data_IF_644842434238
#
_entry.id   IF_644842434238
#
_cell.length_a   1.000
_cell.length_b   1.000
_cell.length_c   1.000
_cell.angle_alpha   90.00
_cell.angle_beta   90.00
_cell.angle_gamma   90.00
#
_symmetry.space_group_name_H-M   'P 1'
#
loop_
_entity.id
_entity.type
_entity.pdbx_description
1 polymer ?
#
# COMPACT_ATOMS: atom_id res chain seq x y z
N UNK A 1 -12.39 -1.92 23.74
CA UNK A 1 -13.21 -0.88 22.44
C UNK A 1 -12.32 -1.55 21.05
N UNK A 2 -13.68 -1.61 20.20
CA UNK A 2 -13.31 -2.42 19.16
C UNK A 2 -13.82 -1.25 18.34
N UNK A 3 -13.15 -1.12 17.15
CA UNK A 3 -13.30 0.15 16.02
C UNK A 3 -13.58 -0.69 15.11
N UNK A 4 -14.63 -0.42 14.31
CA UNK A 4 -15.04 -1.10 13.03
C UNK A 4 -15.31 -0.20 11.81
N UNK A 5 -13.91 -0.92 11.09
CA UNK A 5 -14.28 0.95 9.96
C UNK A 5 -14.82 0.54 9.09
N UNK A 6 -15.52 1.20 8.00
CA UNK A 6 -17.07 0.74 7.01
C UNK A 6 -15.33 1.04 5.82
N UNK A 7 -16.15 0.49 4.55
CA UNK A 7 -15.09 0.34 3.37
C UNK A 7 -15.94 1.92 2.18
N UNK A 8 -15.54 2.65 2.17
CA UNK A 8 -15.99 3.19 0.96
C UNK A 8 -17.28 4.03 1.71
N UNK A 9 -18.17 4.12 0.65
CA UNK A 9 -19.79 4.72 1.16
C UNK A 9 -20.61 3.94 1.35
N UNK A 10 -20.93 4.31 3.04
CA UNK A 10 -22.41 3.55 3.54
C UNK A 10 -23.73 3.80 2.65
N UNK A 11 -23.30 4.68 1.49
CA UNK A 11 -25.04 5.09 1.09
C UNK A 11 -24.55 4.70 -0.28
N UNK A 12 -24.27 3.62 -0.69
CA UNK A 12 -24.30 3.03 -1.84
C UNK A 12 -25.27 2.07 -2.35
N UNK A 13 -26.69 2.78 -2.37
CA UNK A 13 -28.24 2.25 -2.08
C UNK A 13 -28.41 1.04 -3.49
N UNK A 14 -27.63 1.04 -4.27
CA UNK A 14 -27.32 -0.22 -5.35
C UNK A 14 -26.72 -1.04 -4.19
N UNK A 15 -25.93 -1.15 -3.61
CA UNK A 15 -25.08 -2.40 -3.43
C UNK A 15 -25.44 -2.60 -1.62
N UNK A 16 -26.40 -2.68 -1.54
CA UNK A 16 -27.17 -2.35 -0.17
C UNK A 16 -27.44 -3.83 0.61
N UNK A 17 -27.79 -4.91 -0.53
CA UNK A 17 -28.06 -6.21 -0.27
C UNK A 17 -27.10 -6.87 -0.33
N UNK A 18 -26.03 -6.79 -0.50
CA UNK A 18 -24.65 -7.34 -0.68
C UNK A 18 -23.86 -6.42 0.69
N UNK A 19 -24.49 -4.99 1.08
CA UNK A 19 -23.23 -4.76 2.38
C UNK A 19 -22.60 -5.28 3.61
N UNK A 20 -21.66 -6.06 3.32
CA UNK A 20 -20.98 -6.56 4.57
C UNK A 20 -19.96 -5.98 5.31
N UNK A 21 -19.94 -4.58 5.05
CA UNK A 21 -18.81 -3.58 5.13
C UNK A 21 -19.37 -2.49 6.04
N UNK A 22 -20.44 -1.97 5.85
CA UNK A 22 -21.13 -0.59 6.18
C UNK A 22 -21.90 -0.88 6.71
N UNK A 23 -23.40 -0.66 6.72
CA UNK A 23 -24.96 -0.47 7.27
C UNK A 23 -24.92 -1.76 7.51
N UNK A 24 -25.01 -2.63 6.96
CA UNK A 24 -25.55 -4.05 7.02
C UNK A 24 -24.85 -5.12 8.01
N UNK A 25 -23.54 -4.66 8.09
CA UNK A 25 -22.86 -5.28 9.11
C UNK A 25 -23.61 -4.28 10.45
N UNK A 26 -23.30 -2.89 10.36
CA UNK A 26 -23.74 -2.06 11.91
C UNK A 26 -25.09 -2.62 12.32
N UNK A 27 -25.75 -2.80 11.22
CA UNK A 27 -27.51 -3.34 11.72
C UNK A 27 -27.28 -5.17 12.48
N UNK A 28 -26.53 -5.79 11.58
CA UNK A 28 -26.27 -7.79 11.75
C UNK A 28 -25.82 -7.47 13.38
N UNK A 29 -24.95 -6.65 13.82
CA UNK A 29 -24.12 -6.79 14.93
C UNK A 29 -24.48 -5.20 16.33
N UNK A 30 -25.67 -4.90 15.93
CA UNK A 30 -26.76 -3.60 16.44
C UNK A 30 -25.19 -2.81 16.51
N UNK A 31 -24.20 -2.25 16.14
CA UNK A 31 -23.51 -1.18 16.53
C UNK A 31 -24.03 0.10 16.05
N UNK A 32 -23.24 1.39 17.03
CA UNK A 32 -23.74 2.45 16.60
C UNK A 32 -22.69 3.30 15.42
N UNK A 33 -23.06 3.50 14.83
CA UNK A 33 -22.28 4.51 13.36
C UNK A 33 -21.98 6.08 13.48
N UNK A 34 -20.35 6.62 13.43
CA UNK A 34 -20.16 7.52 13.20
C UNK A 34 -19.60 7.77 11.94
N UNK A 35 -20.29 9.09 11.28
CA UNK A 35 -19.95 9.33 9.73
C UNK A 35 -18.67 10.28 9.54
N UNK A 36 -17.73 9.41 9.02
CA UNK A 36 -16.49 10.51 8.96
C UNK A 36 -16.90 11.35 7.67
N UNK A 37 -16.63 12.52 7.55
CA UNK A 37 -16.75 13.56 6.03
C UNK A 37 -15.40 14.15 5.93
N UNK A 38 -14.68 13.24 4.26
CA UNK A 38 -13.87 14.15 4.00
C UNK A 38 -14.05 15.27 3.96
N UNK A 39 -13.63 16.86 3.90
CA UNK A 39 -13.59 17.91 3.17
C UNK A 39 -12.87 17.97 2.12
N UNK A 40 -11.23 18.04 2.00
CA UNK A 40 -10.31 17.99 1.26
C UNK A 40 -10.81 17.90 -0.27
N UNK A 41 -12.22 16.46 -0.01
CA UNK A 41 -12.33 16.10 -1.71
C UNK A 41 -13.44 17.06 -1.81
N UNK A 42 -13.92 18.38 -0.98
CA UNK A 42 -14.76 19.13 -1.32
C UNK A 42 -16.31 18.65 -1.12
N UNK A 43 -17.45 19.71 -1.05
CA UNK A 43 -18.47 19.14 -0.85
C UNK A 43 -19.18 18.49 0.24
N UNK A 44 -17.91 18.35 1.49
CA UNK A 44 -18.54 17.50 2.68
C UNK A 44 -20.20 17.82 3.38
N UNK A 45 -20.49 19.30 3.10
CA UNK A 45 -21.94 19.57 4.00
C UNK A 45 -22.87 18.63 2.93
N UNK A 46 -22.86 18.46 1.65
CA UNK A 46 -23.86 17.82 1.04
C UNK A 46 -23.73 16.82 0.32
N UNK A 47 -22.39 15.84 1.15
CA UNK A 47 -22.37 14.83 1.02
C UNK A 47 -22.84 13.91 2.33
N UNK A 48 -22.54 14.81 3.45
CA UNK A 48 -23.43 14.26 4.89
C UNK A 48 -24.87 14.02 4.70
N UNK A 49 -24.95 14.93 4.20
CA UNK A 49 -26.97 15.56 4.27
C UNK A 49 -27.28 15.21 3.05
N UNK A 50 -26.87 14.39 1.88
CA UNK A 50 -27.38 13.62 0.88
C UNK A 50 -26.83 12.20 1.58
N UNK A 51 -25.94 11.96 2.13
CA UNK A 51 -26.23 10.22 2.87
C UNK A 51 -27.32 10.48 3.89
N UNK A 52 -27.65 11.20 4.89
CA UNK A 52 -28.96 10.86 5.64
C UNK A 52 -29.92 11.03 4.76
N UNK A 53 -29.90 11.93 3.59
CA UNK A 53 -31.42 11.46 2.87
C UNK A 53 -31.75 10.56 2.02
N UNK A 54 -30.69 10.11 1.81
CA UNK A 54 -30.67 8.60 0.73
C UNK A 54 -30.78 7.43 1.70
N UNK A 55 -30.12 7.39 2.72
CA UNK A 55 -30.06 5.80 3.93
C UNK A 55 -31.69 6.08 4.40
N UNK A 56 -31.58 4.35 4.36
CA UNK A 56 -33.27 3.63 4.83
C UNK A 56 -33.14 4.20 5.79
N UNK A 57 -34.45 4.11 6.67
CA UNK A 57 -34.50 4.76 8.31
C UNK A 57 -34.03 3.56 9.24
N UNK A 58 -33.71 2.44 9.14
CA UNK A 58 -32.83 1.71 9.92
C UNK A 58 -31.38 2.17 10.11
N UNK A 59 -31.39 2.52 8.79
CA UNK A 59 -29.47 2.86 8.79
C UNK A 59 -29.48 3.95 9.31
N UNK A 60 -30.12 4.96 9.00
CA UNK A 60 -30.32 6.11 9.23
C UNK A 60 -30.16 6.16 10.87
N UNK A 61 -30.96 5.64 11.82
CA UNK A 61 -31.05 5.46 13.05
C UNK A 61 -29.69 4.91 14.12
N UNK A 62 -29.45 4.46 13.15
CA UNK A 62 -27.83 4.42 13.61
C UNK A 62 -26.52 4.86 13.40
N UNK A 63 -26.67 5.42 12.75
CA UNK A 63 -25.90 7.04 13.02
C UNK A 63 -26.20 7.92 14.00
N UNK A 64 -25.03 8.22 15.14
CA UNK A 64 -25.08 9.16 16.21
C UNK A 64 -24.68 10.10 15.85
N UNK A 65 -23.56 10.26 14.75
CA UNK A 65 -22.92 11.73 14.78
C UNK A 65 -22.21 12.06 13.37
N UNK A 66 -21.72 12.70 13.62
CA UNK A 66 -20.68 12.81 12.25
C UNK A 66 -19.41 13.89 12.72
N UNK A 67 -18.17 13.27 11.96
CA UNK A 67 -16.52 14.52 12.17
C UNK A 67 -16.54 14.67 10.87
N UNK A 68 -15.87 15.77 10.60
CA UNK A 68 -14.86 16.13 9.52
C UNK A 68 -13.50 15.89 9.46
N UNK A 69 -13.25 15.45 8.60
CA UNK A 69 -11.67 14.91 8.34
C UNK A 69 -11.02 16.03 7.70
N UNK A 70 -9.71 16.14 7.77
CA UNK A 70 -8.99 16.78 6.71
C UNK A 70 -8.95 18.26 6.50
N UNK A 71 -9.35 19.00 7.33
CA UNK A 71 -9.66 20.61 7.31
C UNK A 71 -8.37 20.87 7.19
N UNK A 72 -8.40 22.03 6.01
CA UNK A 72 -7.25 23.03 5.83
C UNK A 72 -7.42 24.28 6.58
N UNK A 73 -6.53 25.51 7.05
CA UNK A 73 -6.71 26.35 7.51
C UNK A 73 -7.35 26.26 8.84
N UNK A 74 -8.10 27.52 9.05
CA UNK A 74 -8.77 28.20 9.92
C UNK A 74 -10.28 26.83 10.15
N UNK A 75 -10.23 26.18 11.66
CA UNK A 75 -11.96 25.44 11.25
C UNK A 75 -13.00 26.24 11.78
N UNK A 76 -12.50 27.66 12.75
CA UNK A 76 -13.41 28.45 12.56
C UNK A 76 -14.02 28.85 11.76
N UNK A 77 -14.05 29.11 10.33
CA UNK A 77 -14.45 29.35 9.08
C UNK A 77 -15.69 28.48 9.00
N UNK A 78 -15.20 27.17 9.22
CA UNK A 78 -16.30 26.04 8.83
C UNK A 78 -17.84 26.00 9.82
N UNK A 79 -17.44 26.82 10.63
CA UNK A 79 -18.77 27.07 11.71
C UNK A 79 -19.79 26.62 11.63
N UNK A 80 -20.56 27.56 10.54
CA UNK A 80 -21.67 27.76 9.90
C UNK A 80 -21.86 26.40 9.27
N UNK A 81 -20.96 25.92 8.34
CA UNK A 81 -21.04 24.69 7.12
C UNK A 81 -21.29 23.14 8.30
N UNK A 82 -20.64 23.19 9.09
CA UNK A 82 -20.68 22.45 10.86
C UNK A 82 -22.21 22.40 11.02
N UNK A 83 -23.23 23.65 11.48
CA UNK A 83 -23.88 23.91 12.12
C UNK A 83 -25.30 23.02 11.54
N UNK A 84 -25.08 23.46 9.59
CA UNK A 84 -25.99 23.10 8.89
C UNK A 84 -26.00 21.59 8.72
N UNK A 85 -24.95 20.83 8.56
CA UNK A 85 -25.12 19.42 8.63
C UNK A 85 -26.01 19.08 9.99
N UNK A 86 -25.38 19.33 11.40
CA UNK A 86 -26.40 19.34 12.33
C UNK A 86 -27.42 19.60 12.08
N UNK A 87 -28.24 20.66 11.65
CA UNK A 87 -29.72 21.21 11.90
C UNK A 87 -30.41 20.46 10.36
N UNK A 88 -29.67 19.70 9.67
CA UNK A 88 -30.06 19.36 8.63
C UNK A 88 -30.27 17.34 8.90
N UNK A 89 -29.52 16.75 9.41
CA UNK A 89 -29.77 15.64 9.84
C UNK A 89 -30.18 15.52 11.06
N UNK A 90 -29.59 16.12 12.16
CA UNK A 90 -30.25 15.95 13.32
C UNK A 90 -28.57 14.92 13.77
N UNK A 91 -27.70 15.15 13.84
CA UNK A 91 -26.82 14.17 13.88
C UNK A 91 -26.02 15.21 14.75
N UNK A 92 -25.27 14.48 15.92
CA UNK A 92 -24.03 15.07 16.68
C UNK A 92 -23.15 14.96 16.05
N UNK A 93 -22.73 16.54 15.94
CA UNK A 93 -20.96 16.59 15.82
C UNK A 93 -20.04 16.46 16.49
N UNK A 94 -18.93 15.71 16.27
CA UNK A 94 -17.80 15.38 17.22
C UNK A 94 -16.44 15.65 16.96
N UNK A 95 -16.53 16.89 16.08
CA UNK A 95 -15.33 18.15 15.84
C UNK A 95 -15.29 17.98 14.58
N UNK A 96 -14.40 18.78 14.37
CA UNK A 96 -13.49 19.04 12.83
C UNK A 96 -11.42 18.85 13.12
N UNK A 97 -11.41 17.31 12.45
CA UNK A 97 -9.54 17.25 12.47
C UNK A 97 -9.10 18.07 11.30
N UNK A 98 -8.01 18.83 11.58
CA UNK A 98 -7.08 19.24 10.85
C UNK A 98 -6.64 18.32 10.07
N UNK A 99 -5.80 19.30 8.73
CA UNK A 99 -5.33 18.52 8.30
C UNK A 99 -3.51 17.62 9.05
N UNK A 100 -3.50 16.64 8.75
CA UNK A 100 -2.33 16.16 9.11
C UNK A 100 -1.09 15.98 8.26
N UNK A 101 -0.52 17.11 8.53
CA UNK A 101 0.75 16.67 7.94
C UNK A 101 2.09 15.63 7.97
N UNK A 102 1.78 15.07 8.60
CA UNK A 102 2.57 14.12 8.80
C UNK A 102 2.22 12.32 8.49
N UNK A 103 0.94 12.62 8.07
CA UNK A 103 0.29 11.40 7.87
C UNK A 103 1.40 10.40 6.38
N UNK A 104 1.88 11.21 5.48
CA UNK A 104 2.56 10.54 4.73
C UNK A 104 3.49 9.33 5.19
N UNK A 105 4.28 9.54 6.45
CA UNK A 105 4.77 8.65 7.36
C UNK A 105 4.60 6.98 8.07
N UNK A 106 3.03 7.39 7.40
CA UNK A 106 2.43 6.10 7.92
C UNK A 106 2.52 5.51 6.92
N UNK A 107 1.92 3.96 7.27
CA UNK A 107 1.91 2.74 6.31
C UNK A 107 0.62 3.54 5.31
N UNK A 108 1.17 3.53 4.26
CA UNK A 108 0.25 3.92 2.59
C UNK A 108 -0.89 2.51 2.76
N UNK A 109 -2.41 3.02 2.89
CA UNK A 109 -3.21 2.46 2.54
C UNK A 109 -3.76 2.11 1.32
N UNK A 110 -3.84 2.91 0.53
CA UNK A 110 -4.11 3.24 -0.99
C UNK A 110 -2.72 3.36 -1.93
N UNK A 111 -2.68 3.12 -3.03
CA UNK A 111 -0.93 2.63 -3.88
C UNK A 111 -0.93 4.20 -4.19
N UNK A 112 -2.33 4.83 -4.25
CA UNK A 112 -1.96 6.75 -4.90
C UNK A 112 -1.67 7.29 -3.27
N UNK A 113 -1.33 6.99 -2.26
CA UNK A 113 -1.26 7.60 -1.22
C UNK A 113 0.95 7.48 -0.82
N UNK A 114 1.08 6.72 -1.78
CA UNK A 114 2.61 6.76 -1.60
C UNK A 114 2.75 8.26 -2.36
N UNK A 115 3.90 8.78 -1.59
CA UNK A 115 4.58 10.28 -2.07
C UNK A 115 5.80 10.05 -2.89
N UNK A 116 5.69 10.69 -4.08
CA UNK A 116 7.25 10.58 -4.61
C UNK A 116 7.94 11.48 -3.77
N UNK A 117 9.39 11.30 -3.56
CA UNK A 117 10.28 12.17 -3.00
C UNK A 117 11.39 12.83 -4.14
N UNK A 118 11.42 14.04 -4.13
CA UNK A 118 12.08 15.20 -5.07
C UNK A 118 13.65 15.24 -4.49
N UNK A 119 13.76 14.66 -3.13
CA UNK A 119 15.29 14.74 -2.77
C UNK A 119 16.03 13.39 -2.87
N UNK A 120 17.46 13.61 -2.39
CA UNK A 120 18.40 12.20 -2.78
C UNK A 120 19.09 12.19 -3.67
N UNK A 121 20.23 11.50 -3.98
CA UNK A 121 21.02 11.17 -4.66
C UNK A 121 20.44 9.87 -5.53
N UNK A 122 20.27 9.10 -4.36
CA UNK A 122 19.65 7.30 -4.87
C UNK A 122 18.62 7.69 -5.95
N UNK A 123 18.10 7.64 -6.95
CA UNK A 123 17.21 7.02 -7.51
C UNK A 123 16.55 5.97 -7.62
N UNK A 124 15.51 5.64 -6.86
CA UNK A 124 14.52 4.38 -7.01
C UNK A 124 13.63 4.73 -7.69
N UNK A 125 12.94 4.38 -8.72
CA UNK A 125 11.51 3.72 -9.42
C UNK A 125 10.77 2.90 -9.21
N UNK A 126 9.86 2.89 -8.35
CA UNK A 126 8.60 2.16 -8.95
C UNK A 126 7.67 2.50 -9.69
N UNK A 127 7.21 1.20 -10.77
CA UNK A 127 6.41 0.71 -11.21
C UNK A 127 4.84 0.79 -10.84
N UNK A 128 3.94 1.91 -10.94
CA UNK A 128 2.45 1.87 -10.49
C UNK A 128 1.86 1.07 -11.61
N UNK A 129 1.75 -0.07 -11.38
CA UNK A 129 0.89 -1.18 -11.83
C UNK A 129 -0.78 -0.83 -11.56
N UNK A 130 -1.82 -1.40 -12.51
CA UNK A 130 -2.96 -0.93 -12.30
C UNK A 130 -3.78 -2.03 -10.76
N UNK A 131 -2.88 -3.31 -10.80
CA UNK A 131 -3.10 -4.37 -9.98
C UNK A 131 -2.08 -4.24 -8.61
N UNK A 132 -1.31 -3.04 -8.40
CA UNK A 132 -0.08 -3.26 -7.31
C UNK A 132 -1.04 -3.65 -5.90
N UNK A 133 -0.13 -4.49 -5.26
CA UNK A 133 -0.47 -5.15 -4.15
C UNK A 133 1.02 -4.61 -3.18
N UNK A 134 0.35 -4.36 -1.80
CA UNK A 134 1.92 -4.67 -0.75
C UNK A 134 2.69 -3.05 -0.84
N UNK A 135 2.13 -2.21 -1.47
CA UNK A 135 2.73 -1.09 -1.93
C UNK A 135 3.59 -0.08 -1.20
N UNK A 136 3.47 -0.56 0.60
CA UNK A 136 3.45 -0.11 1.66
C UNK A 136 5.21 -0.86 2.16
N UNK A 137 5.39 -1.30 1.26
CA UNK A 137 7.16 -2.16 1.32
C UNK A 137 7.90 -0.94 0.81
N UNK A 138 7.92 0.30 -0.04
CA UNK A 138 8.74 1.63 -0.38
C UNK A 138 8.03 2.18 0.84
N UNK A 139 7.04 2.29 1.84
CA UNK A 139 7.46 3.39 2.66
C UNK A 139 8.53 3.62 3.60
N UNK A 140 9.18 2.94 3.94
CA UNK A 140 10.46 3.12 4.87
C UNK A 140 11.79 3.08 4.06
N UNK A 141 11.51 3.43 2.22
CA UNK A 141 12.69 3.86 1.38
C UNK A 141 12.56 5.24 1.19
N UNK A 142 11.28 5.77 1.29
CA UNK A 142 10.65 7.01 0.99
C UNK A 142 11.31 7.80 1.88
N UNK A 143 11.43 7.42 2.89
CA UNK A 143 11.58 7.90 4.46
C UNK A 143 13.04 8.21 4.47
N UNK A 144 14.13 7.63 3.84
CA UNK A 144 15.08 7.56 3.59
C UNK A 144 16.06 9.24 2.71
N UNK A 145 16.67 9.30 3.17
CA UNK A 145 17.18 11.14 2.96
C UNK A 145 18.07 11.27 1.72
N UNK A 146 18.93 9.92 1.73
CA UNK A 146 19.36 9.47 0.30
C UNK A 146 18.47 8.93 -0.57
N UNK A 147 17.08 8.76 -0.71
CA UNK A 147 16.36 8.12 -1.81
C UNK A 147 15.78 9.21 -2.12
N UNK A 148 15.71 9.48 -3.29
CA UNK A 148 14.98 10.04 -3.85
C UNK A 148 13.89 8.82 -5.05
N UNK A 149 12.44 8.61 -4.27
CA UNK A 149 11.44 7.55 -4.81
C UNK A 149 10.36 7.99 -5.58
N UNK A 150 10.30 7.63 -6.74
CA UNK A 150 9.42 7.99 -8.02
C UNK A 150 8.51 6.09 -8.01
N UNK A 151 7.19 7.05 -8.22
CA UNK A 151 6.14 6.16 -8.01
C UNK A 151 5.48 6.32 -9.97
N UNK A 152 6.73 5.66 -10.33
CA UNK A 152 5.83 5.98 -11.99
C UNK A 152 4.81 5.28 -12.35
N UNK A 153 4.02 6.26 -12.82
CA UNK A 153 2.34 6.38 -13.68
C UNK A 153 1.80 5.61 -15.16
N UNK A 154 1.56 5.30 -15.78
CA UNK A 154 0.98 4.85 -16.49
C UNK A 154 1.52 6.32 -18.08
N UNK A 155 1.90 5.47 -18.83
CA UNK A 155 2.81 6.45 -20.15
C UNK A 155 3.59 7.67 -19.95
N UNK A 156 4.36 7.07 -19.10
CA UNK A 156 5.58 7.77 -18.34
C UNK A 156 6.69 6.68 -18.94
N UNK A 157 7.99 6.93 -19.33
CA UNK A 157 9.69 6.06 -19.53
C UNK A 157 9.33 5.72 -18.20
N UNK A 158 10.88 5.16 -18.24
CA UNK A 158 11.60 4.94 -16.74
C UNK A 158 12.68 5.77 -17.27
N UNK A 159 12.82 6.60 -16.19
CA UNK A 159 13.54 8.04 -16.14
C UNK A 159 15.19 7.27 -16.49
N UNK A 160 15.98 7.92 -17.59
CA UNK A 160 16.96 7.51 -17.47
C UNK A 160 18.19 7.66 -16.47
N UNK A 161 17.90 8.61 -15.30
CA UNK A 161 18.86 8.34 -14.21
C UNK A 161 18.67 7.03 -13.08
N UNK A 162 17.30 6.71 -13.15
CA UNK A 162 16.69 5.70 -12.39
C UNK A 162 18.42 4.36 -11.78
N UNK A 163 18.54 4.52 -10.38
CA UNK A 163 19.48 3.78 -9.97
C UNK A 163 19.30 2.59 -9.82
N UNK A 164 18.08 2.53 -9.23
CA UNK A 164 16.79 1.12 -9.47
C UNK A 164 15.68 1.33 -9.56
N UNK A 165 14.91 0.28 -10.33
CA UNK A 165 13.95 0.04 -10.43
C UNK A 165 13.54 -1.47 -10.04
N UNK A 166 11.83 -0.77 -9.48
CA UNK A 166 11.14 -1.94 -8.11
C UNK A 166 10.02 -2.36 -9.38
N UNK A 167 9.46 -3.48 -9.39
CA UNK A 167 8.61 -3.92 -9.56
C UNK A 167 8.17 -4.53 -8.59
N UNK A 168 6.99 -3.90 -8.20
CA UNK A 168 6.13 -4.14 -7.00
C UNK A 168 5.74 -5.45 -7.02
N UNK A 169 4.97 -5.95 -5.69
CA UNK A 169 3.08 -6.71 -5.95
C UNK A 169 2.82 -6.90 -6.93
N UNK A 170 2.01 -7.58 -7.15
CA UNK A 170 0.15 -7.55 -8.03
C UNK A 170 -0.39 -8.17 -7.91
N UNK A 171 -1.48 -8.14 -7.76
CA UNK A 171 -2.62 -8.97 -7.23
C UNK A 171 -3.29 -9.88 -8.64
N UNK A 172 -2.50 -9.65 -9.87
CA UNK A 172 -2.75 -10.68 -11.33
C UNK A 172 -1.50 -10.25 -12.10
N UNK A 173 -0.28 -11.64 -11.75
CA UNK A 173 0.74 -10.48 -12.27
C UNK A 173 0.91 -11.01 -13.63
N UNK A 174 0.34 -11.90 -14.42
CA UNK A 174 -0.10 -12.08 -15.46
C UNK A 174 -1.15 -10.62 -16.24
N UNK A 175 -1.63 -10.11 -15.53
CA UNK A 175 -2.45 -8.97 -15.78
C UNK A 175 -1.19 -7.68 -16.20
N UNK A 176 -0.78 -7.24 -15.26
CA UNK A 176 -0.02 -6.61 -14.86
C UNK A 176 1.58 -6.80 -15.36
N UNK A 177 2.11 -7.85 -15.82
CA UNK A 177 2.90 -7.62 -16.78
C UNK A 177 2.29 -7.50 -18.42
N UNK A 178 0.97 -7.71 -18.72
CA UNK A 178 0.59 -7.29 -20.07
C UNK A 178 0.52 -5.28 -20.15
N UNK A 179 -0.25 -5.46 -18.74
CA UNK A 179 -0.14 -3.72 -18.40
C UNK A 179 1.18 -3.21 -18.97
N UNK A 180 2.30 -3.44 -18.25
CA UNK A 180 3.45 -3.07 -18.22
C UNK A 180 4.15 -3.18 -19.50
N UNK A 181 4.08 -3.79 -20.56
CA UNK A 181 4.20 -4.21 -21.73
C UNK A 181 3.16 -3.06 -22.97
N UNK A 182 2.21 -3.02 -22.26
CA UNK A 182 1.50 -1.30 -22.75
C UNK A 182 2.11 -0.49 -22.33
N UNK A 183 2.60 -0.06 -21.49
CA UNK A 183 3.48 1.30 -21.02
C UNK A 183 4.64 1.08 -21.94
N UNK A 184 5.00 0.12 -22.40
CA UNK A 184 6.27 -0.24 -22.98
C UNK A 184 8.02 -0.48 -22.17
N UNK A 185 7.50 -0.36 -20.53
CA UNK A 185 8.40 -0.73 -19.91
C UNK A 185 9.14 -1.89 -20.43
N UNK A 186 8.26 -2.83 -20.49
CA UNK A 186 9.59 -4.11 -20.96
C UNK A 186 10.67 -3.69 -21.79
N UNK A 187 10.79 -3.12 -22.61
CA UNK A 187 11.83 -2.21 -23.62
C UNK A 187 12.89 -1.00 -22.74
N UNK A 188 12.14 -0.48 -21.71
CA UNK A 188 12.94 0.12 -20.37
C UNK A 188 13.59 -0.27 -19.71
N UNK A 189 13.16 -1.67 -19.18
CA UNK A 189 13.63 -2.13 -18.40
C UNK A 189 15.52 -3.32 -18.77
N UNK A 190 14.76 -3.53 -19.82
CA UNK A 190 15.92 -4.09 -21.34
C UNK A 190 16.97 -3.48 -21.08
N UNK A 191 16.78 -2.01 -21.22
CA UNK A 191 17.52 -1.17 -21.77
C UNK A 191 18.17 -0.72 -20.26
N UNK A 192 17.66 -0.68 -19.19
CA UNK A 192 18.27 -0.08 -18.04
C UNK A 192 18.85 -1.64 -17.80
N UNK A 193 18.74 -2.78 -17.51
CA UNK A 193 19.86 -3.70 -17.40
C UNK A 193 21.01 -4.14 -18.57
N UNK A 194 20.65 -3.57 -19.30
CA UNK A 194 21.87 -3.67 -20.15
C UNK A 194 23.27 -2.33 -19.80
N UNK A 195 22.43 -1.61 -19.68
CA UNK A 195 23.48 -0.38 -18.80
C UNK A 195 23.61 -0.19 -17.61
N UNK A 196 23.35 -1.75 -16.82
CA UNK A 196 24.30 -2.03 -15.64
C UNK A 196 23.10 -1.49 -14.38
N UNK A 197 22.16 -1.07 -14.86
CA UNK A 197 20.87 -0.38 -13.41
C UNK A 197 20.74 -1.57 -12.86
N UNK A 198 20.25 -0.79 -11.77
CA UNK A 198 19.54 -2.23 -11.12
C UNK A 198 18.17 -2.50 -11.21
N UNK A 199 17.76 -3.70 -10.87
CA UNK A 199 16.05 -4.44 -10.64
C UNK A 199 16.03 -5.37 -9.64
N UNK A 200 15.02 -4.75 -8.75
CA UNK A 200 14.59 -5.91 -7.72
C UNK A 200 13.13 -6.26 -7.87
N UNK A 201 12.15 -7.53 -8.48
CA UNK A 201 10.98 -7.22 -8.23
C UNK A 201 10.19 -7.84 -6.84
N UNK A 202 9.61 -7.73 -6.53
CA UNK A 202 8.96 -8.36 -5.40
C UNK A 202 7.49 -8.82 -5.42
N UNK A 203 7.37 -10.10 -4.88
CA UNK A 203 6.26 -11.03 -5.27
C UNK A 203 5.79 -10.98 -7.24
N UNK A 204 4.73 -10.85 -7.35
CA UNK A 204 4.39 -10.41 -8.65
C UNK A 204 5.29 -10.28 -9.83
N UNK A 205 5.84 -9.02 -9.07
CA UNK A 205 7.01 -8.39 -9.69
C UNK A 205 8.27 -9.10 -9.87
N UNK A 206 8.70 -10.16 -8.73
CA UNK A 206 9.42 -11.18 -9.09
C UNK A 206 9.03 -12.36 -10.14
N UNK A 207 7.78 -12.50 -10.05
CA UNK A 207 7.32 -13.42 -11.04
C UNK A 207 7.38 -13.12 -12.73
N UNK A 208 7.03 -11.70 -13.25
CA UNK A 208 7.68 -10.89 -14.17
C UNK A 208 8.68 -11.30 -15.02
N UNK A 209 10.00 -10.82 -13.57
CA UNK A 209 11.73 -11.36 -13.88
C UNK A 209 11.64 -12.44 -14.79
N UNK A 210 11.35 -13.34 -14.19
CA UNK A 210 10.89 -14.75 -14.93
C UNK A 210 10.91 -15.27 -16.18
N UNK A 211 10.71 -16.33 -17.17
CA UNK A 211 10.66 -16.41 -18.40
C UNK A 211 9.54 -16.82 -18.35
N UNK A 212 8.73 -17.42 -17.92
CA UNK A 212 7.20 -17.99 -17.68
C UNK A 212 6.36 -17.63 -16.46
N UNK A 213 4.94 -17.23 -16.89
CA UNK A 213 4.23 -17.11 -15.62
C UNK A 213 2.68 -18.19 -15.52
N UNK A 214 3.18 -19.67 -15.30
CA UNK A 214 1.78 -20.28 -15.69
C UNK A 214 1.08 -20.54 -14.95
N UNK A 215 -0.34 -19.86 -15.60
CA UNK A 215 -1.96 -20.03 -14.54
C UNK A 215 -2.61 -20.87 -15.04
N UNK A 216 -2.54 -22.26 -15.41
CA UNK A 216 -3.72 -23.36 -15.87
C UNK A 216 -4.59 -22.91 -15.44
N UNK A 217 -5.06 -23.02 -14.09
CA UNK A 217 -6.08 -22.95 -13.15
C UNK A 217 -6.89 -21.83 -13.50
N UNK A 218 -6.48 -20.49 -13.85
CA UNK A 218 -6.75 -19.29 -13.60
C UNK A 218 -7.12 -18.85 -12.15
N UNK A 219 -6.27 -19.11 -11.45
CA UNK A 219 -6.09 -18.53 -9.94
C UNK A 219 -6.39 -16.77 -10.13
N UNK A 220 -5.13 -16.14 -10.91
CA UNK A 220 -5.47 -14.38 -10.49
C UNK A 220 -6.00 -13.73 -12.03
N UNK A 221 -6.84 -14.66 -12.57
CA UNK A 221 -7.21 -14.45 -14.08
C UNK A 221 -8.19 -15.73 -14.47
N UNK A 222 -7.76 -14.85 -16.00
CA UNK A 222 -8.38 -16.54 -17.21
C UNK A 222 -7.30 -16.92 -17.18
N UNK A 223 -7.45 -18.63 -17.39
CA UNK A 223 -6.25 -19.74 -17.68
C UNK A 223 -5.66 -19.42 -18.43
N UNK A 224 -4.41 -19.63 -18.40
CA UNK A 224 -3.71 -19.27 -19.38
C UNK A 224 -1.75 -19.51 -18.83
N UNK A 225 -1.30 -18.79 -20.04
CA UNK A 225 0.23 -18.45 -19.72
C UNK A 225 0.93 -17.32 -20.13
N UNK A 226 1.79 -16.53 -19.90
CA UNK A 226 2.70 -15.71 -20.36
C UNK A 226 3.62 -15.69 -20.55
N UNK A 227 5.14 -15.36 -21.31
CA UNK A 227 5.87 -14.90 -21.41
C UNK A 227 6.22 -14.13 -20.16
N UNK A 228 7.45 -13.79 -19.40
CA UNK A 228 7.91 -13.49 -18.49
C UNK A 228 8.87 -11.96 -19.36
N UNK A 229 9.24 -11.30 -18.54
CA UNK A 229 10.33 -10.37 -19.10
C UNK A 229 11.84 -11.31 -19.35
N UNK A 230 12.34 -12.63 -18.84
CA UNK A 230 13.32 -12.85 -19.42
C UNK A 230 14.39 -12.02 -18.88
N UNK A 231 14.66 -11.73 -17.53
CA UNK A 231 15.65 -11.41 -16.59
C UNK A 231 16.59 -11.99 -15.74
N UNK A 232 15.89 -12.50 -15.48
CA UNK A 232 15.85 -14.11 -14.40
C UNK A 232 15.50 -15.58 -15.25
N UNK A 233 16.28 -16.33 -15.23
CA UNK A 233 16.37 -17.92 -15.79
C UNK A 233 15.25 -18.37 -14.58
N UNK A 234 14.07 -18.44 -14.05
CA UNK A 234 12.82 -18.72 -13.55
C UNK A 234 11.88 -18.69 -14.27
N UNK A 235 10.83 -20.03 -13.85
CA UNK A 235 9.31 -20.15 -14.08
C UNK A 235 8.31 -19.99 -13.12
N UNK A 236 7.66 -19.17 -13.41
CA UNK A 236 6.61 -19.17 -12.09
C UNK A 236 5.39 -20.22 -12.61
N UNK A 237 5.18 -20.59 -11.61
CA UNK A 237 3.14 -21.60 -12.00
C UNK A 237 2.65 -21.13 -10.56
N UNK A 238 1.37 -20.84 -10.87
CA UNK A 238 0.18 -20.43 -10.35
C UNK A 238 -0.49 -21.60 -9.65
N UNK A 239 -0.22 -21.51 -8.25
CA UNK A 239 -1.23 -22.69 -7.57
C UNK A 239 -2.35 -22.48 -6.97
N UNK A 240 -3.08 -23.05 -6.11
CA UNK A 240 -4.19 -22.67 -5.67
C UNK A 240 -4.00 -22.97 -3.77
N UNK A 241 -2.98 -23.22 -3.48
CA UNK A 241 -2.17 -22.74 -2.54
C UNK A 241 -2.02 -21.61 -1.96
N UNK A 242 -2.74 -21.07 -1.25
CA UNK A 242 -2.04 -19.71 -0.79
C UNK A 242 -0.70 -19.95 0.53
N UNK A 243 0.22 -19.63 0.28
CA UNK A 243 1.29 -19.17 1.05
C UNK A 243 0.90 -17.50 2.10
N UNK A 244 0.84 -17.96 3.46
CA UNK A 244 0.70 -16.60 3.97
C UNK A 244 1.22 -17.04 5.28
N UNK A 245 2.69 -16.47 5.61
CA UNK A 245 3.24 -16.70 6.69
C UNK A 245 4.08 -15.36 7.02
N UNK A 246 4.17 -14.48 8.43
CA UNK A 246 5.27 -14.10 8.92
C UNK A 246 6.32 -15.06 8.90
N UNK A 247 7.86 -14.41 8.53
CA UNK A 247 8.76 -15.55 9.26
C UNK A 247 10.14 -14.40 9.24
N UNK A 248 11.33 -14.68 9.29
CA UNK A 248 12.88 -14.25 9.34
C UNK A 248 13.35 -14.92 8.14
N UNK A 249 14.54 -13.68 7.64
CA UNK A 249 15.02 -13.95 6.38
C UNK A 249 16.10 -13.08 6.30
N UNK A 250 17.14 -13.95 6.07
CA UNK A 250 18.88 -13.27 5.77
C UNK A 250 19.43 -13.13 4.32
N UNK A 251 19.61 -11.61 4.11
CA UNK A 251 19.52 -11.62 2.73
C UNK A 251 21.04 -12.15 2.64
N UNK A 252 20.92 -12.58 1.19
CA UNK A 252 22.34 -13.03 0.86
C UNK A 252 23.81 -12.60 0.52
N UNK A 253 23.32 -11.40 -0.08
CA UNK A 253 24.57 -10.52 -0.26
C UNK A 253 24.78 -9.81 0.80
N UNK A 254 24.04 -9.23 1.60
CA UNK A 254 24.87 -8.20 2.95
C UNK A 254 24.63 -9.15 4.21
N UNK A 255 23.87 -10.43 4.04
CA UNK A 255 24.15 -11.56 5.55
C UNK A 255 22.77 -10.76 6.69
N UNK A 256 22.26 -9.71 5.52
CA UNK A 256 21.49 -9.04 6.77
C UNK A 256 20.43 -9.75 7.21
N UNK A 257 19.97 -9.75 8.89
CA UNK A 257 18.80 -10.03 9.03
C UNK A 257 17.42 -8.93 8.96
N UNK A 258 16.15 -9.44 8.35
CA UNK A 258 14.93 -9.13 8.23
C UNK A 258 14.19 -9.95 8.87
N UNK A 259 12.94 -9.67 8.92
CA UNK A 259 11.46 -9.79 8.90
C UNK A 259 10.20 -8.88 8.37
N UNK A 260 9.36 -9.64 8.07
CA UNK A 260 8.88 -9.78 6.98
C UNK A 260 7.47 -11.04 6.38
N UNK A 261 6.69 -10.82 5.72
CA UNK A 261 5.87 -11.80 5.18
C UNK A 261 5.36 -12.21 3.72
N UNK A 262 5.31 -13.68 3.65
CA UNK A 262 5.15 -14.31 2.47
C UNK A 262 3.35 -14.06 1.81
N UNK A 263 3.08 -13.58 1.02
CA UNK A 263 1.74 -13.69 0.76
C UNK A 263 1.85 -14.13 -0.92
N UNK A 264 2.01 -15.13 -1.20
CA UNK A 264 1.76 -15.38 -2.72
C UNK A 264 1.24 -16.67 -2.76
N UNK A 265 0.71 -17.17 -4.25
CA UNK A 265 0.24 -18.25 -4.72
C UNK A 265 1.12 -18.89 -6.14
N UNK A 266 2.14 -18.29 -6.10
CA UNK A 266 3.11 -18.30 -7.32
C UNK A 266 4.24 -19.41 -6.68
N UNK A 267 4.39 -20.47 -7.17
CA UNK A 267 5.59 -21.39 -7.08
C UNK A 267 6.98 -21.05 -8.16
N UNK A 268 8.19 -20.61 -8.01
CA UNK A 268 9.17 -20.13 -8.88
C UNK A 268 10.13 -21.14 -8.61
N UNK A 269 10.72 -21.84 -9.69
CA UNK A 269 11.94 -22.44 -9.81
C UNK A 269 12.52 -22.30 -11.13
N UNK A 270 14.26 -22.58 -11.50
CA UNK A 270 14.55 -22.27 -11.92
C UNK A 270 16.14 -22.18 -12.07
N UNK A 271 17.26 -22.00 -13.10
CA UNK A 271 18.69 -22.22 -12.56
C UNK A 271 19.01 -20.83 -11.69
N UNK A 272 18.08 -20.02 -11.92
CA UNK A 272 18.82 -18.38 -11.07
C UNK A 272 18.41 -19.02 -9.59
N UNK A 273 17.45 -19.88 -8.95
CA UNK A 273 17.08 -20.05 -7.66
C UNK A 273 18.02 -20.51 -7.08
N UNK A 274 19.37 -21.07 -7.30
CA UNK A 274 20.82 -21.50 -7.00
C UNK A 274 21.49 -20.04 -6.14
N UNK A 275 20.78 -18.76 -6.51
CA UNK A 275 21.32 -18.12 -6.09
C UNK A 275 20.36 -17.05 -5.44
N UNK A 276 19.60 -17.50 -4.19
CA UNK A 276 18.36 -16.81 -3.69
C UNK A 276 19.22 -15.49 -3.25
N UNK A 277 18.15 -14.58 -3.29
CA UNK A 277 17.67 -13.53 -2.61
C UNK A 277 18.18 -13.41 -1.23
N UNK A 278 17.37 -14.14 -0.37
CA UNK A 278 17.04 -14.25 1.22
C UNK A 278 17.46 -16.11 1.55
N UNK A 279 17.62 -16.01 2.67
CA UNK A 279 17.38 -17.50 3.13
C UNK A 279 16.15 -17.51 4.62
N UNK A 280 15.07 -17.75 4.52
CA UNK A 280 14.37 -17.97 4.87
C UNK A 280 14.29 -19.36 6.27
N UNK A 281 13.80 -19.26 7.15
CA UNK A 281 13.63 -21.02 7.98
C UNK A 281 12.94 -21.86 6.88
N UNK A 282 12.11 -21.38 5.99
CA UNK A 282 11.55 -22.27 5.27
C UNK A 282 12.34 -22.94 3.75
N UNK A 283 13.74 -22.13 3.83
CA UNK A 283 14.73 -22.61 3.00
C UNK A 283 14.72 -21.08 2.01
N UNK A 284 15.61 -21.42 0.90
CA UNK A 284 16.45 -20.38 0.08
C UNK A 284 14.44 -19.79 -0.38
N UNK A 285 14.77 -18.50 -1.01
CA UNK A 285 13.85 -17.19 -1.44
C UNK A 285 14.17 -16.61 -1.98
N UNK A 286 13.54 -16.35 -3.32
CA UNK A 286 13.68 -16.01 -4.58
C UNK A 286 15.02 -16.35 -5.81
N UNK A 287 15.33 -15.27 -6.46
CA UNK A 287 16.69 -15.68 -7.47
C UNK A 287 17.19 -14.09 -7.71
N UNK A 288 18.74 -14.54 -7.99
CA UNK A 288 19.27 -13.26 -8.37
C UNK A 288 20.28 -13.57 -9.82
N UNK A 289 20.15 -12.12 -10.57
CA UNK A 289 21.11 -12.71 -12.06
C UNK A 289 22.61 -13.17 -11.34
N UNK A 290 23.06 -13.75 -12.72
CA UNK A 290 24.78 -13.76 -12.33
C UNK A 290 25.66 -12.57 -11.92
N UNK A 291 25.28 -11.66 -12.14
CA UNK A 291 26.03 -10.35 -11.83
C UNK A 291 25.34 -9.52 -11.25
N UNK A 292 24.22 -10.27 -10.18
CA UNK A 292 23.80 -9.52 -9.04
C UNK A 292 22.82 -7.99 -9.47
N UNK A 293 22.75 -8.02 -10.32
CA UNK A 293 22.43 -6.36 -11.07
C UNK A 293 20.40 -6.59 -10.54
N UNK A 294 20.42 -8.14 -11.00
CA UNK A 294 18.46 -8.42 -11.21
C UNK A 294 18.19 -9.38 -9.96
N UNK A 295 17.37 -8.91 -9.14
CA UNK A 295 16.75 -9.74 -7.57
C UNK A 295 15.44 -9.98 -7.86
N UNK A 296 14.53 -10.79 -7.66
CA UNK A 296 13.28 -10.57 -6.86
C UNK A 296 13.30 -11.78 -5.63
N UNK A 297 11.96 -11.65 -4.88
CA UNK A 297 11.89 -12.05 -3.76
C UNK A 297 10.51 -12.09 -3.56
N UNK A 298 9.70 -13.63 -2.75
CA UNK A 298 8.52 -13.10 -2.62
C UNK A 298 8.43 -12.54 -1.24
N UNK A 299 9.51 -11.82 -0.47
CA UNK A 299 9.06 -11.54 0.56
C UNK A 299 8.51 -9.71 0.46
N UNK A 300 7.35 -9.76 2.00
CA UNK A 300 7.11 -8.16 1.80
C UNK A 300 7.54 -7.68 3.09
N UNK A 301 7.64 -6.50 3.29
CA UNK A 301 7.92 -5.86 4.66
C UNK A 301 9.25 -5.16 5.11
N UNK A 302 10.67 -6.47 3.97
CA UNK A 302 12.20 -6.32 4.38
C UNK A 302 11.96 -4.80 4.61
N UNK A 303 12.06 -4.03 3.58
CA UNK A 303 12.34 -2.75 4.20
C UNK A 303 12.16 -2.04 5.89
N UNK A 304 11.10 -2.62 6.44
CA UNK A 304 10.95 -2.04 7.54
C UNK A 304 11.73 -2.65 8.59
N UNK A 305 12.76 -3.37 8.52
CA UNK A 305 14.44 -3.86 9.32
C UNK A 305 15.01 -3.02 8.82
N UNK A 306 15.40 -1.77 9.64
CA UNK A 306 16.39 -0.81 9.53
C UNK A 306 17.56 -1.53 9.30
N UNK A 307 17.90 -2.49 10.07
CA UNK A 307 19.39 -3.00 9.73
C UNK A 307 19.38 -3.56 8.62
N UNK A 308 18.79 -3.94 7.72
CA UNK A 308 18.64 -4.68 6.74
C UNK A 308 18.55 -3.59 5.49
N UNK A 309 17.59 -2.53 5.77
CA UNK A 309 17.45 -1.27 4.89
C UNK A 309 18.64 -0.79 4.63
N UNK A 310 19.61 -0.12 5.81
CA UNK A 310 21.06 0.16 5.68
C UNK A 310 21.91 -0.56 5.12
N UNK A 311 21.81 -1.81 5.13
CA UNK A 311 22.64 -2.65 4.62
C UNK A 311 22.48 -2.91 3.08
N UNK A 312 21.30 -2.81 2.53
CA UNK A 312 21.01 -3.03 1.22
C UNK A 312 21.28 -1.87 0.63
N UNK A 313 20.74 -0.65 1.08
CA UNK A 313 21.58 0.80 0.84
C UNK A 313 23.27 0.78 0.46
N UNK A 314 23.46 0.50 1.83
CA UNK A 314 25.34 0.26 1.62
C UNK A 314 25.74 -0.69 0.65
N UNK A 315 24.77 -1.80 0.42
CA UNK A 315 25.74 -2.41 -1.11
C UNK A 315 25.14 -1.72 -2.44
N UNK A 316 24.48 -0.77 -1.96
CA UNK A 316 23.78 -0.19 -3.35
C UNK A 316 24.94 1.55 -3.78
N UNK A 317 25.89 1.71 -2.42
CA UNK A 317 26.53 2.66 -2.34
C UNK A 317 25.94 3.59 -1.99
N UNK A 318 25.09 3.54 -0.68
CA UNK A 318 24.42 4.76 -0.17
C UNK A 318 24.50 4.12 1.40
N UNK A 319 24.26 5.82 1.69
CA UNK A 319 24.18 5.78 3.43
C UNK A 319 22.42 5.88 3.90
N UNK A 320 22.13 4.71 4.66
CA UNK A 320 20.86 4.87 5.36
C UNK A 320 20.92 6.67 6.30
N UNK A 321 19.70 6.95 6.74
CA UNK A 321 20.41 8.01 7.51
C UNK A 321 20.02 7.97 9.06
N UNK A 322 19.95 6.15 9.20
CA UNK A 322 20.11 5.97 10.71
C UNK A 322 18.58 5.82 11.10
N UNK A 323 17.62 6.22 10.20
CA UNK A 323 16.03 6.35 10.64
C UNK A 323 15.78 4.61 11.13
N UNK A 324 14.72 4.80 12.61
CA UNK A 324 14.46 3.96 12.91
C UNK A 324 12.83 3.68 12.24
N UNK A 325 12.27 3.42 11.68
CA UNK A 325 10.49 2.96 10.89
C UNK A 325 9.97 2.81 11.88
N UNK A 326 9.77 1.72 12.28
CA UNK A 326 8.68 1.37 13.49
C UNK A 326 8.58 2.62 14.54
N UNK A 327 9.89 2.98 15.17
CA UNK A 327 9.88 4.08 15.74
C UNK A 327 8.99 5.41 15.53
N UNK A 328 9.44 5.86 13.93
CA UNK A 328 8.56 6.95 13.44
C UNK A 328 7.28 6.74 13.43
N UNK A 329 6.58 5.38 13.11
CA UNK A 329 5.35 4.87 12.76
C UNK A 329 4.77 5.77 14.35
N UNK A 330 5.40 4.85 15.55
CA UNK A 330 4.65 5.04 16.62
C UNK A 330 4.85 6.37 16.99
N UNK A 331 5.52 7.19 16.78
CA UNK A 331 5.93 9.03 17.26
C UNK A 331 5.00 9.43 16.16
N UNK A 332 4.45 9.28 15.17
CA UNK A 332 3.68 9.81 14.17
C UNK A 332 2.21 9.46 14.63
N UNK A 333 2.17 8.23 15.11
CA UNK A 333 0.61 7.91 15.42
C UNK A 333 0.41 8.51 16.86
N UNK A 334 1.13 8.73 17.93
CA UNK A 334 1.47 9.41 19.06
C UNK A 334 0.61 10.97 18.79
N UNK A 335 1.76 11.22 17.83
CA UNK A 335 1.35 13.07 16.88
C UNK A 335 -0.15 13.06 16.68
N UNK A 336 -0.87 12.47 15.29
CA UNK A 336 -2.00 12.19 15.12
C UNK A 336 -2.92 12.17 16.17
N UNK A 337 -2.72 11.09 17.87
CA UNK A 337 -3.47 10.89 18.35
C UNK A 337 -4.11 12.11 19.32
N UNK A 338 -2.45 12.74 19.33
CA UNK A 338 -2.75 14.50 20.21
C UNK A 338 -2.92 15.46 19.50
N UNK A 339 -3.72 15.40 18.21
CA UNK A 339 -3.90 16.01 17.17
C UNK A 339 -5.57 15.81 17.65
N UNK A 340 -5.74 14.32 17.70
CA UNK A 340 -7.63 14.06 17.63
C UNK A 340 -7.70 14.67 19.19
N UNK A 341 -7.04 14.35 19.99
CA UNK A 341 -7.66 14.81 21.45
C UNK A 341 -8.12 15.76 21.61
N UNK A 342 -6.95 16.95 20.52
CA UNK A 342 -7.29 18.52 20.80
C UNK A 342 -8.29 18.91 20.03
N UNK A 343 -8.87 17.90 19.19
CA UNK A 343 -9.51 19.01 18.03
C UNK A 343 -11.54 17.81 18.15
N UNK A 344 -11.20 16.82 18.61
CA UNK A 344 -12.34 15.90 18.47
C UNK A 344 -13.21 15.35 19.91
N UNK A 345 -14.26 15.27 20.25
CA UNK A 345 -14.97 14.80 21.29
C UNK A 345 -14.85 13.15 21.34
N UNK A 346 -13.43 12.76 21.85
CA UNK A 346 -13.31 11.43 21.75
C UNK A 346 -14.17 10.84 22.83
N UNK A 347 -14.47 11.43 24.35
CA UNK A 347 -15.12 10.94 25.06
C UNK A 347 -16.75 10.76 25.16
N UNK A 348 -17.18 11.68 24.10
CA UNK A 348 -18.75 11.38 23.47
C UNK A 348 -18.84 10.31 22.62
N UNK A 349 -17.50 10.24 21.66
CA UNK A 349 -17.49 8.58 21.05
C UNK A 349 -17.23 7.75 21.42
N UNK A 350 -16.77 7.71 22.61
CA UNK A 350 -15.96 6.21 23.37
C UNK A 350 -17.75 5.79 24.02
N UNK A 351 -18.41 7.02 24.43
CA UNK A 351 -19.44 6.80 25.07
C UNK A 351 -20.66 6.19 24.72
N UNK A 352 -20.24 6.15 23.19
CA UNK A 352 -20.88 5.07 22.17
C UNK A 352 -20.68 3.69 22.24
N UNK A 353 -19.61 3.54 22.34
CA UNK A 353 -19.25 2.31 22.24
C UNK A 353 -20.14 1.13 23.35
N UNK A 354 -20.66 -0.19 23.37
CA UNK A 354 -21.41 -0.82 24.28
C UNK A 354 -20.87 -2.10 24.52
#
# INVERSE_FOLDING_TARGET
LVLVEGAGSPAEVNLREGDIANMGFAQAADVPVVLVGDIDRGGVIAQLVGTMAILNPGDAKRVKGFLINKFRGDPALFTEGYRIVEDQTGWTGFGILPWFQNAWKLPAEDALDIRDTEEGEFHIVCLRFERIANFDDLDPLAQEASVRLTMLGAGQAIPGDADLVILPGSKSARGDLAFLREQGWDIDLQAHARRGGQILGICGGYQMLGRTINDPAGIEGPPGSANGLGLLDVETEMTAQKRLTETSARHVATNAPFQGYEIHKGRTTGPDTVRPFAVTEGGPDGATSPDGKVSGSYFHGMFRGDRFRAAFLGSLGQESSGLSYEAAVDGTLDELALLMDAHLDLNAILALAR
#
